data_IF_085721678842
#
_entry.id   IF_085721678842
#
_cell.length_a   1.000
_cell.length_b   1.000
_cell.length_c   1.000
_cell.angle_alpha   90.00
_cell.angle_beta   90.00
_cell.angle_gamma   90.00
#
_symmetry.space_group_name_H-M   'P 1'
#
loop_
_entity.id
_entity.type
_entity.pdbx_description
1 polymer ?
#
# COMPACT_ATOMS: atom_id res chain seq x y z
N UNK A 1 -32.22 -3.44 19.43
CA UNK A 1 -32.22 -2.57 18.22
C UNK A 1 -31.00 -1.12 18.62
N UNK A 2 -30.04 -1.24 17.52
CA UNK A 2 -29.06 -0.29 17.76
C UNK A 2 -29.30 1.51 17.54
N UNK A 3 -29.39 2.61 18.29
CA UNK A 3 -30.42 3.47 18.06
C UNK A 3 -29.47 4.44 17.04
N UNK A 4 -30.37 4.44 15.76
CA UNK A 4 -29.74 5.14 14.67
C UNK A 4 -28.77 6.49 14.88
N UNK A 5 -28.79 7.08 16.13
CA UNK A 5 -27.41 8.17 16.59
C UNK A 5 -26.13 7.11 16.86
N UNK A 6 -26.62 5.81 17.73
CA UNK A 6 -25.10 5.01 17.52
C UNK A 6 -24.91 4.42 16.37
N UNK A 7 -25.36 3.97 15.52
CA UNK A 7 -25.05 4.09 13.78
C UNK A 7 -23.93 4.86 13.74
N UNK A 8 -24.65 6.01 13.70
CA UNK A 8 -23.84 7.15 12.95
C UNK A 8 -22.47 7.62 13.83
N UNK A 9 -22.66 7.41 15.04
CA UNK A 9 -21.19 7.43 15.61
C UNK A 9 -20.19 6.66 15.21
N UNK A 10 -20.58 5.02 15.01
CA UNK A 10 -19.74 3.96 14.85
C UNK A 10 -19.38 4.55 13.26
N UNK A 11 -20.02 4.61 12.27
CA UNK A 11 -19.39 5.02 11.22
C UNK A 11 -18.48 6.58 11.26
N UNK A 12 -18.70 7.21 11.70
CA UNK A 12 -17.77 8.29 12.09
C UNK A 12 -16.59 8.38 12.77
N UNK A 13 -16.67 7.33 13.58
CA UNK A 13 -15.29 6.60 14.27
C UNK A 13 -14.68 5.87 13.20
N UNK A 14 -15.34 5.52 12.25
CA UNK A 14 -14.37 4.87 11.43
C UNK A 14 -13.77 5.44 10.06
N UNK A 15 -14.25 6.70 9.88
CA UNK A 15 -14.23 7.39 8.90
C UNK A 15 -12.53 8.17 9.48
N UNK A 16 -12.90 8.44 10.79
CA UNK A 16 -11.43 9.19 11.54
C UNK A 16 -10.19 8.31 11.64
N UNK A 17 -11.00 7.06 11.96
CA UNK A 17 -9.46 6.06 12.29
C UNK A 17 -9.28 5.95 10.51
N UNK A 18 -9.64 5.81 9.45
CA UNK A 18 -8.72 5.67 8.37
C UNK A 18 -7.95 6.97 8.21
N UNK A 19 -9.08 8.39 8.36
CA UNK A 19 -8.21 9.18 8.11
C UNK A 19 -7.12 9.73 8.94
N UNK A 20 -7.07 9.50 10.67
CA UNK A 20 -6.18 9.47 10.96
C UNK A 20 -4.47 8.82 11.14
N UNK A 21 -5.03 7.44 10.56
CA UNK A 21 -4.11 6.22 10.22
C UNK A 21 -3.04 6.73 8.79
N UNK A 22 -4.19 7.20 8.14
CA UNK A 22 -3.44 7.35 6.45
C UNK A 22 -2.79 8.63 6.49
N UNK A 23 -3.53 9.83 7.49
CA UNK A 23 -2.70 11.43 7.13
C UNK A 23 -1.00 10.43 8.10
N UNK A 24 -0.67 10.07 8.41
CA UNK A 24 0.30 9.68 9.47
C UNK A 24 1.57 8.85 8.24
N UNK A 25 0.73 7.88 7.90
CA UNK A 25 1.47 6.88 7.02
C UNK A 25 1.99 7.04 5.54
N UNK A 26 1.06 8.29 5.08
CA UNK A 26 1.11 8.65 3.76
C UNK A 26 2.48 9.48 3.75
N UNK A 27 2.94 10.35 4.81
CA UNK A 27 4.48 10.78 4.37
C UNK A 27 5.30 9.69 3.80
N UNK A 28 5.79 8.88 4.71
CA UNK A 28 6.96 7.70 4.88
C UNK A 28 6.65 7.26 3.34
N UNK A 29 5.13 6.40 2.96
CA UNK A 29 4.61 5.95 1.77
C UNK A 29 4.94 6.65 0.01
N UNK A 30 4.78 7.79 0.53
CA UNK A 30 5.03 8.89 -0.78
C UNK A 30 6.02 9.31 -1.27
N UNK A 31 7.44 8.82 -0.14
CA UNK A 31 8.89 9.46 -0.24
C UNK A 31 9.46 8.45 -0.86
N UNK A 32 9.14 7.00 -0.38
CA UNK A 32 9.52 5.90 -1.37
C UNK A 32 9.46 5.38 -2.29
N UNK A 33 7.98 5.87 -2.57
CA UNK A 33 7.40 5.79 -3.72
C UNK A 33 7.63 6.47 -4.51
N UNK A 34 8.08 7.92 -4.45
CA UNK A 34 8.68 8.70 -5.24
C UNK A 34 10.01 8.48 -5.60
N UNK A 35 10.66 8.41 -4.59
CA UNK A 35 11.95 7.81 -4.13
C UNK A 35 12.65 6.92 -5.60
N UNK A 36 11.73 5.42 -5.63
CA UNK A 36 11.68 4.52 -6.00
C UNK A 36 11.47 5.46 -8.25
N UNK A 37 10.30 6.15 -8.42
CA UNK A 37 10.62 6.55 -9.48
C UNK A 37 11.49 7.35 -9.77
N UNK A 38 11.81 8.42 -9.03
CA UNK A 38 12.80 9.07 -9.70
C UNK A 38 14.28 8.74 -10.05
N UNK A 39 14.79 7.54 -9.17
CA UNK A 39 15.71 6.55 -9.26
C UNK A 39 15.45 5.62 -11.10
N UNK A 40 14.47 5.34 -11.03
CA UNK A 40 13.85 4.28 -11.97
C UNK A 40 14.27 4.76 -13.23
N UNK A 41 13.95 6.38 -13.55
CA UNK A 41 14.41 7.56 -14.38
C UNK A 41 15.56 8.28 -14.39
N UNK A 42 16.16 8.03 -13.59
CA UNK A 42 17.75 8.75 -13.99
C UNK A 42 18.20 9.96 -13.38
N UNK A 43 16.78 10.60 -12.87
CA UNK A 43 16.79 11.96 -12.12
C UNK A 43 17.51 12.08 -11.26
N UNK A 44 17.49 11.38 -9.87
CA UNK A 44 18.40 11.26 -8.96
C UNK A 44 18.37 9.78 -8.18
N UNK A 45 19.42 9.51 -7.22
CA UNK A 45 19.54 8.10 -6.60
C UNK A 45 18.91 8.53 -5.45
N UNK A 46 18.36 7.01 -5.27
CA UNK A 46 17.19 6.48 -4.06
C UNK A 46 17.75 7.39 -3.11
N UNK A 47 18.54 6.75 -2.60
CA UNK A 47 19.42 7.27 -1.25
C UNK A 47 18.81 8.97 -0.93
N UNK A 48 19.71 9.41 -1.86
CA UNK A 48 19.39 11.27 -1.97
C UNK A 48 18.15 11.40 -2.03
N UNK A 49 17.22 10.68 -2.75
CA UNK A 49 15.99 11.03 -2.87
C UNK A 49 14.79 10.87 -1.38
N UNK A 50 15.87 9.63 -0.80
CA UNK A 50 14.87 9.49 0.34
C UNK A 50 15.34 10.44 1.47
N UNK A 51 16.37 10.91 1.74
CA UNK A 51 17.11 11.68 2.67
C UNK A 51 16.53 12.85 2.33
N UNK A 52 16.56 13.71 1.16
CA UNK A 52 15.43 15.14 0.68
C UNK A 52 14.50 14.93 1.17
N UNK A 53 13.07 13.74 0.82
CA UNK A 53 11.57 13.32 1.63
C UNK A 53 11.83 13.74 2.85
N UNK A 54 12.73 13.18 3.36
CA UNK A 54 12.53 13.04 5.32
C UNK A 54 12.85 14.53 5.72
N UNK A 55 13.91 15.31 4.89
CA UNK A 55 14.21 16.95 5.61
C UNK A 55 12.81 17.51 5.12
N UNK A 56 12.38 16.91 3.81
CA UNK A 56 11.20 18.17 3.83
C UNK A 56 10.20 17.82 4.68
N UNK A 57 10.07 16.66 5.29
CA UNK A 57 9.30 16.14 6.09
C UNK A 57 9.38 17.38 7.34
N UNK A 58 10.33 16.70 8.20
CA UNK A 58 10.58 17.63 8.90
C UNK A 58 10.84 18.91 9.35
N UNK A 59 10.99 19.73 7.98
CA UNK A 59 11.78 21.19 7.82
C UNK A 59 10.36 21.71 7.20
N UNK A 60 9.45 21.67 6.50
CA UNK A 60 8.33 21.67 6.03
C UNK A 60 7.46 21.02 6.14
N UNK A 61 5.97 20.50 6.77
CA UNK A 61 5.70 19.22 7.16
C UNK A 61 4.01 19.71 6.31
N UNK A 62 3.61 20.96 6.08
CA UNK A 62 2.35 21.65 5.89
C UNK A 62 2.82 21.76 4.28
N UNK A 63 3.78 22.09 3.83
CA UNK A 63 3.71 22.40 2.04
C UNK A 63 3.84 20.84 1.97
N UNK A 64 4.72 19.81 2.14
CA UNK A 64 4.81 18.59 2.14
C UNK A 64 2.70 17.59 2.05
N UNK A 65 1.73 18.17 2.69
CA UNK A 65 0.73 17.49 2.89
C UNK A 65 -0.31 18.50 1.89
N UNK A 66 -0.11 19.35 1.20
CA UNK A 66 -0.64 19.71 0.12
C UNK A 66 0.00 19.23 -1.28
N UNK A 67 0.74 18.53 -1.45
CA UNK A 67 1.26 18.25 -2.66
C UNK A 67 0.56 16.93 -3.11
N UNK A 68 0.30 16.97 -4.79
CA UNK A 68 -0.25 15.95 -5.21
C UNK A 68 0.29 14.45 -4.62
N UNK A 69 1.57 13.71 -4.50
CA UNK A 69 2.27 12.82 -4.08
C UNK A 69 1.44 12.30 -2.67
N UNK A 70 1.01 13.15 -2.15
CA UNK A 70 0.93 12.91 -0.62
C UNK A 70 -1.02 12.65 -0.69
N UNK A 71 -1.38 13.85 -1.17
CA UNK A 71 -2.96 13.37 -1.78
C UNK A 71 -3.47 12.42 -2.22
N UNK A 72 -2.46 11.26 -3.01
CA UNK A 72 -2.67 10.71 -4.18
C UNK A 72 -2.41 9.30 -2.60
N UNK A 73 -1.38 9.36 -1.74
CA UNK A 73 -1.15 8.46 -1.22
C UNK A 73 -1.86 8.22 0.19
N UNK A 74 -2.85 9.01 0.53
CA UNK A 74 -3.58 9.64 1.67
C UNK A 74 -5.01 9.29 0.88
N UNK A 75 -5.34 9.30 -0.20
CA UNK A 75 -6.34 9.05 -0.51
C UNK A 75 -6.25 7.42 -0.70
N UNK A 76 -5.34 6.49 -1.43
CA UNK A 76 -5.09 5.17 -1.23
C UNK A 76 -5.52 4.39 -0.21
N UNK A 77 -4.75 4.98 0.72
CA UNK A 77 -4.85 4.39 2.42
C UNK A 77 -6.06 4.45 3.03
N UNK A 78 -6.31 6.07 2.92
CA UNK A 78 -7.79 5.91 3.56
C UNK A 78 -9.22 5.12 2.81
N UNK A 79 -8.95 5.55 1.82
CA UNK A 79 -9.61 4.22 0.52
C UNK A 79 -10.09 2.90 1.18
N UNK A 80 -8.79 2.57 1.16
CA UNK A 80 -8.69 1.07 1.55
C UNK A 80 -8.89 0.52 3.05
N UNK A 81 -8.82 1.76 4.29
CA UNK A 81 -8.60 1.74 5.51
C UNK A 81 -10.72 1.66 5.76
N UNK A 82 -10.94 2.76 5.18
CA UNK A 82 -12.18 3.14 5.10
C UNK A 82 -12.87 2.05 4.77
N UNK A 83 -12.75 1.14 3.50
CA UNK A 83 -13.58 0.45 3.08
C UNK A 83 -13.58 -0.99 3.73
N UNK A 84 -12.37 -0.93 4.37
CA UNK A 84 -12.58 -2.16 5.32
C UNK A 84 -13.23 -2.17 7.00
N UNK A 85 -12.91 -0.51 7.17
CA UNK A 85 -14.20 -0.38 8.60
C UNK A 85 -15.47 -0.32 7.99
N UNK A 86 -15.97 0.15 7.13
CA UNK A 86 -17.20 0.77 6.61
C UNK A 86 -17.99 -0.81 6.48
N UNK A 87 -17.23 -2.11 5.59
CA UNK A 87 -17.68 -2.85 5.95
C UNK A 87 -17.94 -4.03 6.83
N UNK A 88 -17.15 -3.97 7.98
CA UNK A 88 -17.03 -4.65 9.40
C UNK A 88 -18.22 -4.04 9.82
N UNK A 89 -18.65 -2.98 9.71
CA UNK A 89 -19.75 -2.14 10.40
C UNK A 89 -20.83 -2.19 10.06
N UNK A 90 -21.16 -2.52 8.56
CA UNK A 90 -22.24 -2.77 7.80
C UNK A 90 -22.60 -4.15 8.50
N UNK A 91 -21.39 -5.06 8.14
CA UNK A 91 -21.82 -6.62 8.14
C UNK A 91 -21.92 -6.60 9.80
N UNK A 92 -21.59 -6.32 10.91
CA UNK A 92 -21.89 -6.34 12.19
C UNK A 92 -23.39 -5.71 12.73
N UNK A 93 -23.78 -5.11 11.86
CA UNK A 93 -25.29 -3.75 12.16
C UNK A 93 -26.01 -4.88 11.45
N UNK A 94 -26.15 -5.52 10.47
CA UNK A 94 -26.83 -6.91 9.87
C UNK A 94 -26.48 -8.11 10.33
N UNK A 95 -26.14 -8.51 11.41
CA UNK A 95 -25.50 -9.64 11.98
C UNK A 95 -24.92 -11.16 10.57
N UNK A 96 -24.12 -10.08 10.32
CA UNK A 96 -23.74 -10.94 9.05
C UNK A 96 -22.62 -11.80 9.69
N UNK A 97 -22.59 -13.21 9.19
CA UNK A 97 -21.92 -14.52 9.45
C UNK A 97 -20.46 -13.83 9.92
N UNK A 98 -19.58 -13.86 10.45
CA UNK A 98 -17.81 -13.61 10.19
C UNK A 98 -16.99 -14.15 8.84
N UNK A 99 -17.38 -15.22 8.52
CA UNK A 99 -16.51 -16.00 7.24
C UNK A 99 -17.44 -15.12 6.43
N UNK A 100 -18.02 -14.50 6.26
CA UNK A 100 -18.59 -13.65 4.83
C UNK A 100 -18.31 -12.41 4.98
N UNK A 101 -18.40 -12.03 6.03
CA UNK A 101 -17.64 -10.64 6.63
C UNK A 101 -16.54 -10.35 6.05
N UNK A 102 -15.56 -11.07 6.35
CA UNK A 102 -14.28 -11.57 6.08
C UNK A 102 -14.05 -11.71 4.46
N UNK A 103 -15.27 -12.22 3.87
CA UNK A 103 -15.06 -12.34 2.28
C UNK A 103 -15.50 -10.66 1.83
N UNK A 104 -16.25 -10.35 1.84
CA UNK A 104 -16.79 -9.21 1.30
C UNK A 104 -15.98 -8.15 1.60
N UNK A 105 -15.49 -8.14 3.00
CA UNK A 105 -14.09 -7.19 3.25
C UNK A 105 -12.78 -7.27 2.11
N UNK A 106 -12.65 -8.70 2.01
CA UNK A 106 -11.23 -8.82 1.10
C UNK A 106 -11.81 -8.80 -0.04
N UNK A 107 -13.14 -9.28 -0.84
CA UNK A 107 -13.81 -8.10 -2.25
C UNK A 107 -13.26 -6.74 -2.23
N UNK A 108 -14.07 -6.17 -1.22
CA UNK A 108 -13.82 -4.78 -1.67
C UNK A 108 -12.97 -4.01 -1.31
N UNK A 109 -11.79 -4.10 -0.37
CA UNK A 109 -10.74 -3.48 -0.02
C UNK A 109 -10.12 -4.04 -0.95
N UNK A 110 -9.57 -5.05 -1.99
CA UNK A 110 -9.34 -5.60 -2.94
C UNK A 110 -9.48 -4.72 -4.02
N UNK A 111 -10.69 -4.60 -4.43
CA UNK A 111 -11.44 -4.21 -5.22
C UNK A 111 -10.98 -2.83 -5.34
N UNK A 112 -10.89 -1.41 -4.27
CA UNK A 112 -10.53 -0.38 -4.24
C UNK A 112 -8.99 -0.31 -4.11
N UNK A 113 -8.33 -0.96 -3.30
CA UNK A 113 -6.98 -0.91 -3.47
C UNK A 113 -5.84 -0.68 -4.53
N UNK A 114 -6.64 -2.12 -5.32
CA UNK A 114 -5.99 -2.09 -6.80
C UNK A 114 -6.49 -1.37 -7.42
N UNK A 115 -7.31 -0.72 -7.63
CA UNK A 115 -8.09 0.60 -8.53
C UNK A 115 -7.38 1.83 -7.92
N UNK A 116 -7.18 1.98 -6.93
CA UNK A 116 -6.21 3.32 -6.40
C UNK A 116 -5.17 3.19 -6.33
N UNK A 117 -4.28 1.86 -6.54
CA UNK A 117 -2.97 1.87 -6.34
C UNK A 117 -2.54 1.83 -8.17
N UNK A 118 -3.31 1.32 -9.04
CA UNK A 118 -3.49 1.85 -11.04
C UNK A 118 -3.35 3.37 -10.51
N UNK A 119 -4.24 4.05 -10.31
CA UNK A 119 -4.26 5.28 -10.54
C UNK A 119 -3.15 5.70 -10.11
N UNK A 120 -2.59 5.88 -8.98
CA UNK A 120 -1.48 6.59 -7.83
C UNK A 120 -0.05 6.04 -8.75
N UNK A 121 -0.69 4.61 -8.94
CA UNK A 121 1.31 4.09 -9.74
C UNK A 121 1.19 5.02 -11.46
N UNK A 122 0.07 5.10 -12.02
CA UNK A 122 -0.18 6.19 -13.42
C UNK A 122 0.15 7.53 -12.74
N UNK A 123 -0.54 8.25 -12.05
CA UNK A 123 0.05 9.49 -11.75
C UNK A 123 1.10 9.70 -11.63
N UNK A 124 1.97 8.71 -10.46
CA UNK A 124 3.29 9.02 -9.82
C UNK A 124 4.25 8.82 -11.34
N UNK A 125 3.58 8.07 -12.11
CA UNK A 125 4.83 7.71 -13.24
C UNK A 125 4.63 8.80 -14.44
N UNK A 126 3.76 9.80 -14.52
CA UNK A 126 3.72 11.27 -15.04
C UNK A 126 4.39 12.09 -14.33
N UNK A 127 4.02 12.04 -13.13
CA UNK A 127 4.76 13.35 -11.93
C UNK A 127 6.31 13.71 -11.95
N UNK A 128 6.53 12.40 -11.66
CA UNK A 128 8.07 11.85 -11.73
C UNK A 128 8.50 11.25 -12.79
N UNK A 129 8.45 11.20 -14.17
CA UNK A 129 8.40 11.08 -15.36
C UNK A 129 9.88 11.54 -15.60
N UNK A 130 10.82 11.72 -16.65
CA UNK A 130 11.27 12.51 -17.57
C UNK A 130 11.19 12.46 -19.15
N UNK A 131 9.93 11.68 -19.08
CA UNK A 131 9.73 12.03 -20.49
C UNK A 131 8.52 13.15 -20.21
N UNK A 132 8.28 13.41 -21.40
CA UNK A 132 6.91 13.70 -22.11
C UNK A 132 5.44 13.44 -21.67
N UNK A 133 4.67 14.04 -20.75
CA UNK A 133 3.38 13.51 -20.26
C UNK A 133 2.69 12.29 -21.77
N UNK A 134 2.39 11.46 -21.80
CA UNK A 134 1.92 10.74 -22.49
C UNK A 134 0.95 10.06 -21.94
N UNK A 135 0.14 8.57 -22.55
CA UNK A 135 -0.68 7.91 -21.80
C UNK A 135 0.17 6.50 -21.97
N UNK A 136 0.02 5.81 -20.43
CA UNK A 136 0.60 4.71 -20.32
C UNK A 136 0.18 3.33 -21.18
N UNK A 137 1.20 2.94 -21.55
CA UNK A 137 1.12 1.42 -22.08
C UNK A 137 -0.08 0.30 -21.53
N UNK A 138 -0.43 -0.40 -22.25
CA UNK A 138 -1.37 -1.16 -21.75
C UNK A 138 -0.72 -2.08 -20.87
N UNK A 139 0.40 -2.54 -21.84
CA UNK A 139 1.41 -3.56 -21.31
C UNK A 139 1.70 -3.52 -19.65
N UNK A 140 2.27 -1.63 -19.06
CA UNK A 140 2.42 -1.04 -17.78
C UNK A 140 1.08 -1.21 -17.07
N UNK A 141 0.16 -0.92 -17.73
CA UNK A 141 -1.40 -1.30 -16.63
C UNK A 141 -1.44 -3.10 -16.02
N UNK A 142 -1.36 -3.72 -17.03
CA UNK A 142 -0.76 -5.38 -17.08
C UNK A 142 0.10 -5.52 -15.76
N UNK A 143 1.37 -5.21 -16.18
CA UNK A 143 2.19 -5.45 -14.97
C UNK A 143 1.92 -4.96 -13.59
N UNK A 144 1.75 -3.59 -13.71
CA UNK A 144 0.82 -3.21 -12.30
C UNK A 144 -0.34 -4.04 -11.65
N UNK A 145 -1.23 -4.51 -12.82
CA UNK A 145 -2.29 -5.10 -11.82
C UNK A 145 -1.94 -6.66 -11.04
N UNK A 146 -0.53 -7.05 -12.21
CA UNK A 146 -0.06 -9.05 -11.51
C UNK A 146 0.80 -8.21 -10.29
N UNK A 147 1.18 -7.44 -10.43
CA UNK A 147 1.90 -7.28 -9.49
C UNK A 147 1.13 -6.77 -7.75
N UNK A 148 -0.02 -6.10 -7.84
CA UNK A 148 -0.95 -5.81 -7.27
C UNK A 148 -1.38 -7.64 -6.60
N UNK A 149 -2.21 -8.37 -7.71
CA UNK A 149 -2.68 -9.64 -7.43
C UNK A 149 -2.02 -10.20 -6.68
N UNK A 150 -0.28 -10.21 -7.08
CA UNK A 150 0.68 -10.66 -6.29
C UNK A 150 0.84 -10.36 -4.53
N UNK A 151 0.83 -9.19 -4.58
CA UNK A 151 0.76 -8.37 -3.36
C UNK A 151 -0.21 -8.69 -2.42
N UNK A 152 -1.32 -8.99 -3.02
CA UNK A 152 -2.88 -9.58 -2.65
C UNK A 152 -2.74 -10.69 -2.43
N UNK A 153 -2.49 -11.57 -2.97
CA UNK A 153 -2.47 -13.06 -2.86
C UNK A 153 -1.70 -13.47 -1.35
N UNK A 154 -0.20 -12.65 -1.31
CA UNK A 154 0.90 -12.55 -0.32
C UNK A 154 0.28 -12.36 0.86
N UNK A 155 -0.55 -11.27 0.99
CA UNK A 155 -0.88 -10.21 2.51
C UNK A 155 -2.34 -11.41 2.54
N UNK A 156 -3.09 -11.87 2.32
CA UNK A 156 -4.41 -12.25 2.37
C UNK A 156 -4.37 -14.37 2.30
N UNK A 157 -3.45 -14.55 1.16
CA UNK A 157 -3.85 -16.30 1.43
C UNK A 157 -2.70 -16.87 1.84
N UNK A 158 -1.36 -16.11 1.66
CA UNK A 158 0.15 -16.67 2.22
C UNK A 158 0.40 -16.67 3.78
N UNK A 159 -0.31 -15.88 4.35
CA UNK A 159 -0.11 -15.86 5.70
C UNK A 159 -0.86 -17.22 6.63
N UNK A 160 -2.15 -16.93 6.20
CA UNK A 160 -2.80 -18.02 7.02
C UNK A 160 -1.60 -19.53 6.97
N UNK A 161 -1.70 -19.78 5.69
CA UNK A 161 -0.88 -21.29 5.59
C UNK A 161 0.82 -21.33 6.31
N UNK A 162 1.33 -19.75 5.90
CA UNK A 162 3.01 -19.89 7.24
C UNK A 162 2.60 -20.09 8.56
N UNK A 163 1.21 -19.20 8.86
CA UNK A 163 1.34 -19.02 10.11
C UNK A 163 1.11 -20.74 11.00
N UNK A 164 0.37 -21.37 10.25
CA UNK A 164 0.03 -22.78 10.14
C UNK A 164 1.81 -23.73 10.66
N UNK A 165 2.55 -23.36 9.32
CA UNK A 165 3.36 -24.45 9.21
C UNK A 165 4.55 -23.96 10.56
N UNK A 166 4.63 -22.77 10.99
CA UNK A 166 5.06 -21.94 12.08
C UNK A 166 4.65 -22.63 12.89
N UNK A 167 3.53 -22.89 13.62
CA UNK A 167 3.20 -23.37 15.05
C UNK A 167 3.69 -25.11 14.83
N UNK A 168 3.19 -25.44 14.23
CA UNK A 168 3.36 -26.98 13.46
C UNK A 168 4.96 -26.83 14.27
N UNK A 169 5.74 -26.02 13.75
CA UNK A 169 7.16 -25.95 14.84
C UNK A 169 7.10 -25.41 15.93
N UNK A 170 6.26 -25.24 17.10
CA UNK A 170 5.94 -25.29 18.05
C UNK A 170 6.67 -23.69 18.15
N UNK A 171 5.82 -22.84 17.44
CA UNK A 171 6.36 -21.17 17.40
C UNK A 171 4.68 -20.86 18.08
N UNK A 172 5.22 -20.06 19.09
CA UNK A 172 4.03 -19.23 19.73
C UNK A 172 2.72 -18.54 18.77
N UNK A 173 1.59 -18.87 18.89
CA UNK A 173 0.35 -18.16 17.60
C UNK A 173 0.54 -16.72 17.25
N UNK A 174 0.62 -16.53 18.25
CA UNK A 174 0.75 -14.89 17.85
C UNK A 174 1.96 -13.97 17.16
N UNK A 175 3.00 -14.76 17.51
CA UNK A 175 4.29 -14.55 16.87
C UNK A 175 3.94 -15.05 15.51
N UNK A 176 4.29 -16.26 15.26
CA UNK A 176 3.32 -17.07 14.10
C UNK A 176 2.78 -16.00 13.04
N UNK A 177 1.53 -15.47 13.68
CA UNK A 177 0.92 -14.92 12.82
C UNK A 177 1.52 -13.36 12.74
N UNK A 178 2.22 -12.67 13.12
CA UNK A 178 3.08 -11.72 13.15
C UNK A 178 3.95 -11.84 12.06
N UNK A 179 4.86 -12.52 12.49
CA UNK A 179 5.56 -13.04 11.27
C UNK A 179 5.27 -13.28 9.93
N UNK A 180 4.24 -13.80 9.89
CA UNK A 180 3.78 -14.49 8.21
C UNK A 180 3.32 -13.20 8.00
N UNK A 181 2.39 -12.25 8.44
CA UNK A 181 2.22 -10.80 8.16
C UNK A 181 2.69 -10.02 7.50
N UNK A 182 4.25 -10.40 8.22
CA UNK A 182 5.69 -9.21 7.75
C UNK A 182 6.29 -9.54 7.02
N UNK A 183 6.44 -10.46 6.66
CA UNK A 183 7.74 -11.22 5.81
C UNK A 183 6.68 -11.71 4.68
N UNK A 184 5.24 -12.44 4.37
CA UNK A 184 4.74 -12.39 3.18
C UNK A 184 4.73 -11.81 2.31
N UNK A 185 4.47 -10.31 2.51
CA UNK A 185 4.31 -9.06 1.72
C UNK A 185 5.83 -8.82 1.33
N UNK A 186 6.84 -8.74 2.67
CA UNK A 186 8.29 -8.76 1.94
C UNK A 186 9.05 -9.30 0.79
N UNK A 187 8.13 -10.67 1.10
CA UNK A 187 8.57 -11.64 0.14
C UNK A 187 8.44 -11.83 -1.07
N UNK A 188 7.16 -11.47 -1.31
CA UNK A 188 6.53 -10.90 -2.71
C UNK A 188 7.22 -9.83 -3.24
N UNK A 189 7.90 -8.79 -2.50
CA UNK A 189 8.60 -7.79 -3.08
C UNK A 189 9.71 -8.43 -3.95
N UNK A 190 10.63 -9.32 -3.48
CA UNK A 190 11.57 -10.10 -4.55
C UNK A 190 10.86 -10.15 -5.53
N UNK A 191 9.62 -10.77 -5.77
CA UNK A 191 9.08 -11.26 -7.49
C UNK A 191 8.48 -9.92 -8.12
N UNK A 192 7.52 -8.90 -7.17
CA UNK A 192 6.83 -8.26 -8.09
C UNK A 192 7.60 -7.22 -8.35
N UNK A 193 8.76 -6.77 -7.71
CA UNK A 193 9.66 -5.72 -8.27
C UNK A 193 10.20 -5.40 -9.04
N UNK A 194 10.50 -6.18 -10.37
CA UNK A 194 11.19 -6.82 -11.30
C UNK A 194 9.70 -5.88 -12.55
N UNK A 195 8.38 -6.54 -12.34
CA UNK A 195 7.10 -6.13 -12.63
C UNK A 195 6.84 -4.85 -12.54
N UNK A 196 7.14 -4.05 -11.57
CA UNK A 196 6.93 -2.73 -10.97
C UNK A 196 8.10 -1.96 -12.30
N UNK A 197 9.44 -2.20 -11.95
CA UNK A 197 10.59 -1.67 -12.75
C UNK A 197 9.93 -1.48 -14.09
N UNK A 198 9.66 -2.90 -14.75
CA UNK A 198 9.03 -2.89 -16.33
C UNK A 198 8.12 -2.06 -16.70
N UNK A 199 6.65 -1.81 -15.53
CA UNK A 199 5.99 -1.20 -16.15
C UNK A 199 6.21 0.08 -16.35
N UNK A 200 7.55 0.70 -14.77
CA UNK A 200 8.30 1.91 -15.35
C UNK A 200 8.50 2.09 -16.13
N UNK A 201 9.69 1.09 -16.69
CA UNK A 201 10.34 2.05 -18.08
C UNK A 201 9.98 1.64 -19.27
N UNK A 202 8.88 0.93 -19.41
CA UNK A 202 7.99 0.68 -20.60
C UNK A 202 7.44 2.31 -21.19
N UNK A 203 6.85 3.11 -19.43
CA UNK A 203 6.66 4.31 -19.99
C UNK A 203 7.79 5.17 -20.17
N UNK A 204 8.96 5.06 -19.49
CA UNK A 204 9.86 6.12 -19.55
C UNK A 204 10.91 6.18 -21.08
N UNK A 205 10.78 5.06 -21.16
CA UNK A 205 11.99 4.65 -22.85
C UNK A 205 11.09 3.93 -23.29
N UNK A 206 10.53 4.18 -24.24
CA UNK A 206 9.67 3.53 -24.83
C UNK A 206 10.46 3.07 -26.26
N UNK A 207 11.67 3.73 -26.81
CA UNK A 207 12.52 2.97 -27.60
C UNK A 207 13.17 1.83 -27.20
N UNK A 208 13.55 1.52 -26.25
CA UNK A 208 14.67 0.84 -25.74
C UNK A 208 14.31 -0.48 -26.09
N UNK A 209 14.95 -1.01 -25.94
CA UNK A 209 15.48 -2.61 -26.60
C UNK A 209 15.28 -3.60 -25.31
N UNK A 210 14.76 -5.04 -25.63
CA UNK A 210 14.47 -6.16 -24.13
C UNK A 210 15.63 -6.07 -23.25
N UNK A 211 16.89 -5.89 -24.03
CA UNK A 211 18.13 -6.02 -23.70
C UNK A 211 18.67 -4.34 -22.20
N UNK A 212 18.25 -3.33 -22.95
CA UNK A 212 18.53 -2.24 -22.14
C UNK A 212 17.39 -1.72 -21.18
N UNK A 213 16.59 -2.59 -21.26
CA UNK A 213 15.52 -2.75 -20.10
C UNK A 213 15.77 -3.69 -18.89
N UNK A 214 16.10 -4.71 -19.10
CA UNK A 214 16.56 -5.82 -18.26
C UNK A 214 17.53 -5.46 -17.56
N UNK A 215 18.92 -4.80 -18.05
CA UNK A 215 19.72 -4.24 -17.24
C UNK A 215 19.67 -3.42 -16.84
N UNK A 216 18.65 -2.54 -17.01
CA UNK A 216 18.37 -1.01 -16.29
C UNK A 216 17.87 -2.00 -15.01
N UNK A 217 16.41 -2.79 -15.12
CA UNK A 217 16.38 -3.71 -13.82
C UNK A 217 16.98 -4.28 -12.80
N UNK A 218 17.99 -4.98 -13.53
CA UNK A 218 18.71 -5.60 -13.06
C UNK A 218 19.65 -4.14 -11.78
N UNK A 219 20.33 -3.41 -12.57
CA UNK A 219 20.87 -2.28 -11.71
C UNK A 219 19.80 -1.49 -11.02
N UNK A 220 18.93 -1.68 -10.67
CA UNK A 220 17.80 -0.71 -9.83
C UNK A 220 17.34 -2.85 -8.87
N UNK A 221 17.07 -3.45 -9.27
CA UNK A 221 16.59 -4.38 -8.72
C UNK A 221 16.82 -4.78 -6.82
N UNK A 222 17.88 -4.82 -6.58
CA UNK A 222 18.30 -5.03 -5.15
C UNK A 222 17.76 -3.92 -4.49
N UNK A 223 18.45 -2.65 -5.01
CA UNK A 223 17.98 -1.18 -4.25
C UNK A 223 16.20 -0.66 -4.02
N UNK A 224 15.29 -0.88 -4.37
CA UNK A 224 14.36 -0.81 -4.82
C UNK A 224 13.74 -1.86 -4.33
N UNK A 225 14.11 -2.89 -4.33
CA UNK A 225 13.15 -4.05 -3.55
C UNK A 225 13.63 -4.07 -1.75
N UNK A 226 14.35 -3.34 -1.51
CA UNK A 226 14.86 -3.10 -0.34
C UNK A 226 14.05 -2.25 0.34
N UNK A 227 13.85 -1.20 -0.18
CA UNK A 227 13.23 -0.23 0.07
C UNK A 227 11.70 -0.80 -0.20
N UNK A 228 10.95 -0.63 -1.08
CA UNK A 228 9.38 -2.05 -0.73
C UNK A 228 9.40 -2.76 -0.05
N UNK A 229 10.40 -2.77 0.36
CA UNK A 229 10.54 -4.01 1.67
C UNK A 229 10.35 -3.20 2.72
N UNK A 230 10.97 -1.89 3.24
CA UNK A 230 11.44 -1.27 4.10
C UNK A 230 9.95 -0.25 4.26
N UNK A 231 9.35 0.00 3.34
CA UNK A 231 7.52 0.61 3.01
C UNK A 231 6.91 -0.25 4.23
N UNK A 232 6.84 -1.78 4.02
CA UNK A 232 5.93 -2.67 4.73
C UNK A 232 5.55 -2.18 6.26
N UNK A 233 6.72 -1.80 7.09
CA UNK A 233 7.01 -1.34 7.95
C UNK A 233 6.22 -0.14 8.66
N UNK A 234 6.63 0.64 7.77
CA UNK A 234 5.25 1.81 7.99
C UNK A 234 3.86 1.78 8.01
N UNK A 235 3.69 0.95 6.68
CA UNK A 235 2.37 0.79 6.52
C UNK A 235 1.36 -0.34 7.24
N UNK A 236 1.74 -1.28 7.57
CA UNK A 236 1.42 -2.61 8.40
C UNK A 236 1.50 -1.95 10.11
N UNK A 237 2.42 -1.57 10.33
CA UNK A 237 2.60 -1.05 11.63
C UNK A 237 2.18 0.61 12.15
N UNK A 238 2.43 1.45 11.31
CA UNK A 238 2.12 3.05 11.47
C UNK A 238 0.23 2.87 11.16
N UNK A 239 0.11 2.30 9.84
CA UNK A 239 -0.79 2.39 9.23
C UNK A 239 -1.98 1.48 9.72
N UNK A 240 -1.46 -0.25 9.66
CA UNK A 240 -2.94 -0.83 9.92
C UNK A 240 -3.27 -1.29 11.51
N UNK A 241 -1.96 -0.94 12.07
CA UNK A 241 -2.01 -1.26 13.65
C UNK A 241 -3.12 0.35 13.85
N UNK A 242 -2.81 1.56 13.58
CA UNK A 242 -2.87 2.74 14.07
C UNK A 242 -4.56 2.68 13.43
N UNK A 243 -4.77 2.47 12.56
CA UNK A 243 -6.19 2.15 12.02
C UNK A 243 -7.30 1.42 13.01
N UNK A 244 -6.33 0.23 13.34
CA UNK A 244 -7.10 -0.52 14.33
C UNK A 244 -7.25 -0.05 15.46
N UNK A 245 -6.12 0.32 15.86
CA UNK A 245 -6.24 1.34 17.24
C UNK A 245 -7.27 2.59 18.14
N UNK A 246 -7.50 3.08 16.45
CA UNK A 246 -8.01 4.19 16.39
C UNK A 246 -9.59 3.86 16.33
N UNK A 247 -9.71 2.80 15.47
CA UNK A 247 -11.25 2.18 15.59
C UNK A 247 -11.58 1.67 16.70
N UNK A 248 -10.58 1.05 17.58
CA UNK A 248 -10.99 0.63 18.65
C UNK A 248 -11.81 1.27 20.23
N UNK A 249 -11.89 2.77 19.63
CA UNK A 249 -12.56 3.37 20.20
C UNK A 249 -14.24 3.56 20.16
N UNK A 250 -14.57 3.03 18.91
CA UNK A 250 -16.04 2.40 18.95
C UNK A 250 -16.15 2.08 20.03
N UNK A 251 -15.56 1.40 21.04
CA UNK A 251 -16.22 0.85 22.40
C UNK A 251 -17.03 1.86 22.73
N UNK A 252 -16.79 2.97 23.08
CA UNK A 252 -17.49 3.92 23.58
C UNK A 252 -18.57 4.17 23.27
N UNK A 253 -19.47 3.89 21.87
CA UNK A 253 -20.80 3.56 21.53
C UNK A 253 -21.32 2.62 21.37
N UNK A 254 -20.80 1.56 21.63
CA UNK A 254 -21.57 0.03 21.59
C UNK A 254 -22.11 0.15 23.40
#
# INVERSE_FOLDING_TARGET
MVSHQTTASLYGVDIMAAAGSSAVVSPFIAIVDRAIIESANGKRQLGSGLIHGLQTILTQPHKFVVTPQYRLVFALYFGTYFTANVVDTTCEQRSVEQATTSWLKFLATTAVNMSMCIYKDRAFTRMFGTSAVRALPLLSYLFFATRDSMTVAASFIAPPLMASALQERQWDEQHAKVVAQLTCPAAVQFFSTPLHLFALDLYNRPTASIGQRTNLVRSLYFKTTMARCARIGPAFGIGGVGNAYLRSYRNKFL
#
